data_IF_507776288696
#
_entry.id   IF_507776288696
#
_cell.length_a   1.000
_cell.length_b   1.000
_cell.length_c   1.000
_cell.angle_alpha   90.00
_cell.angle_beta   90.00
_cell.angle_gamma   90.00
#
_symmetry.space_group_name_H-M   'P 1'
#
loop_
_entity.id
_entity.type
_entity.pdbx_description
1 polymer ?
#
# COMPACT_ATOMS: atom_id res chain seq x y z
N UNK A 1 -13.50 1.54 -25.42
CA UNK A 1 -13.18 0.38 -24.64
C UNK A 1 -11.92 0.33 -24.47
N UNK A 2 -11.17 -0.01 -23.43
CA UNK A 2 -10.06 -0.31 -23.02
C UNK A 2 -9.80 -1.93 -23.13
N UNK A 3 -9.18 -2.46 -23.04
CA UNK A 3 -8.98 -4.05 -23.00
C UNK A 3 -8.53 -4.17 -21.69
N UNK A 4 -9.31 -5.92 -21.23
CA UNK A 4 -9.45 -6.22 -20.12
C UNK A 4 -7.91 -6.17 -19.52
N UNK A 5 -7.05 -6.07 -20.26
CA UNK A 5 -4.94 -6.30 -19.66
C UNK A 5 -4.89 -4.41 -18.90
N UNK A 6 -5.09 -3.50 -19.58
CA UNK A 6 -5.45 -2.07 -19.67
C UNK A 6 -6.17 -1.87 -18.15
N UNK A 7 -7.69 -2.85 -18.06
CA UNK A 7 -8.14 -2.46 -16.67
C UNK A 7 -7.52 -2.95 -15.53
N UNK A 8 -7.18 -4.23 -15.55
CA UNK A 8 -6.31 -4.86 -14.86
C UNK A 8 -5.31 -4.42 -14.30
N UNK A 9 -4.65 -3.82 -15.01
CA UNK A 9 -3.45 -2.71 -14.75
C UNK A 9 -3.78 -1.45 -13.93
N UNK A 10 -4.70 -1.06 -14.76
CA UNK A 10 -5.32 0.12 -13.78
C UNK A 10 -5.38 0.04 -12.06
N UNK A 11 -6.29 -1.20 -11.99
CA UNK A 11 -6.76 -1.41 -10.84
C UNK A 11 -6.05 -1.97 -9.76
N UNK A 12 -4.48 -2.41 -10.48
CA UNK A 12 -3.41 -2.52 -9.18
C UNK A 12 -3.01 -1.84 -9.58
N UNK A 13 -2.32 -0.94 -10.45
CA UNK A 13 -1.98 0.72 -10.20
C UNK A 13 -2.60 1.55 -8.59
N UNK A 14 -3.81 1.64 -8.97
CA UNK A 14 -4.42 1.89 -8.06
C UNK A 14 -4.69 1.38 -6.62
N UNK A 15 -4.37 0.24 -6.89
CA UNK A 15 -4.27 -0.71 -5.05
C UNK A 15 -2.77 -0.40 -4.39
N UNK A 16 -1.79 0.01 -5.61
CA UNK A 16 -0.84 0.04 -4.90
C UNK A 16 0.04 1.65 -4.61
N UNK A 17 -0.99 2.23 -5.85
CA UNK A 17 -1.23 3.87 -5.30
C UNK A 17 -1.44 4.43 -3.51
N UNK A 18 -2.66 3.52 -3.55
CA UNK A 18 -3.53 3.80 -2.23
C UNK A 18 -2.44 3.28 -1.07
N UNK A 19 -1.64 2.33 -1.42
CA UNK A 19 -1.07 1.57 -0.32
C UNK A 19 0.52 2.57 0.14
N UNK A 20 1.01 3.11 -0.90
CA UNK A 20 1.91 4.17 -1.07
C UNK A 20 1.66 5.49 -0.07
N UNK A 21 0.18 5.67 -0.74
CA UNK A 21 -0.35 6.55 0.27
C UNK A 21 -0.36 6.76 1.50
N UNK A 22 -0.91 5.92 2.10
CA UNK A 22 -1.40 5.20 3.08
C UNK A 22 0.10 5.13 3.70
N UNK A 23 1.14 4.58 3.52
CA UNK A 23 2.81 4.98 4.27
C UNK A 23 3.24 6.28 4.24
N UNK A 24 3.21 7.04 3.16
CA UNK A 24 3.70 8.23 3.53
C UNK A 24 2.64 8.74 4.70
N UNK A 25 1.19 8.63 5.00
CA UNK A 25 0.47 9.01 6.11
C UNK A 25 1.48 8.92 7.13
N UNK A 26 1.29 7.45 7.20
CA UNK A 26 1.79 7.25 8.29
C UNK A 26 3.20 7.57 9.22
N UNK A 27 4.19 7.72 8.03
CA UNK A 27 5.73 8.08 8.18
C UNK A 27 5.49 9.70 8.03
N UNK A 28 5.02 10.50 7.68
CA UNK A 28 4.56 11.95 8.14
C UNK A 28 4.10 11.96 9.56
N UNK A 29 2.95 11.23 10.22
CA UNK A 29 2.55 11.13 11.46
C UNK A 29 1.07 12.04 11.52
N UNK A 30 0.46 12.09 9.90
CA UNK A 30 -0.49 12.71 9.30
C UNK A 30 -1.77 11.56 9.62
N UNK A 31 -1.33 10.22 9.91
CA UNK A 31 -2.42 9.23 10.78
C UNK A 31 -1.63 8.56 11.76
N UNK A 32 -2.73 7.68 12.47
CA UNK A 32 -2.27 6.97 13.36
C UNK A 32 -2.81 5.62 13.23
N UNK A 33 -2.32 4.50 13.85
CA UNK A 33 -2.78 3.34 14.28
C UNK A 33 -3.25 3.12 15.71
N UNK A 34 -4.84 2.92 15.65
CA UNK A 34 -5.47 2.93 17.04
C UNK A 34 -5.71 1.37 17.17
N UNK A 35 -5.19 1.12 18.14
CA UNK A 35 -5.66 -0.44 18.60
C UNK A 35 -6.77 -0.59 20.21
N UNK A 36 -8.09 -0.73 19.38
CA UNK A 36 -8.89 -1.57 20.90
C UNK A 36 -10.03 -1.36 20.62
N UNK A 37 -10.85 -1.18 21.22
CA UNK A 37 -12.49 -0.97 20.58
C UNK A 37 -12.70 0.85 20.76
N UNK A 38 -13.86 1.03 20.54
CA UNK A 38 -14.75 2.33 20.18
C UNK A 38 -14.14 3.08 21.56
N UNK A 39 -14.59 2.41 22.68
CA UNK A 39 -14.30 2.69 23.84
C UNK A 39 -13.08 3.24 24.45
N UNK A 40 -12.03 2.19 23.99
CA UNK A 40 -10.68 1.96 24.71
C UNK A 40 -9.61 1.98 23.58
N UNK A 41 -9.70 2.84 22.64
CA UNK A 41 -8.65 2.99 21.74
C UNK A 41 -7.34 3.65 22.52
N UNK A 42 -6.27 2.49 22.15
CA UNK A 42 -4.79 3.15 22.61
C UNK A 42 -4.21 3.11 21.21
N UNK A 43 -3.60 4.49 20.66
CA UNK A 43 -2.71 5.04 19.64
C UNK A 43 -1.22 4.37 19.93
N UNK A 44 -0.63 2.99 19.12
CA UNK A 44 0.30 2.71 19.25
C UNK A 44 1.44 3.32 18.04
N UNK A 45 2.33 4.06 18.80
CA UNK A 45 3.63 4.01 17.40
C UNK A 45 3.87 2.89 16.56
N UNK A 46 3.78 3.19 15.63
CA UNK A 46 4.91 1.96 14.58
C UNK A 46 5.96 1.72 15.07
N UNK A 47 6.51 0.96 15.58
CA UNK A 47 8.09 0.61 15.64
C UNK A 47 8.73 0.36 14.59
N UNK A 48 9.61 0.76 14.62
CA UNK A 48 10.71 0.80 13.20
C UNK A 48 10.83 -0.49 12.82
N UNK A 49 10.62 -1.63 13.13
CA UNK A 49 10.32 -2.89 12.57
C UNK A 49 8.96 -3.03 11.54
N UNK A 50 8.14 -3.15 12.18
CA UNK A 50 6.71 -2.53 11.48
C UNK A 50 7.09 -1.68 10.47
N UNK A 51 7.26 -0.72 10.71
CA UNK A 51 7.87 0.40 9.81
C UNK A 51 8.66 0.39 8.54
N UNK A 52 9.59 -0.54 8.42
CA UNK A 52 10.20 -1.31 7.59
C UNK A 52 9.71 -2.74 6.86
N UNK A 53 9.23 -3.21 8.11
CA UNK A 53 8.40 -4.41 7.01
C UNK A 53 6.79 -4.01 5.58
N UNK A 54 6.37 -2.83 6.32
CA UNK A 54 5.10 -2.04 5.75
C UNK A 54 5.86 -1.50 4.68
N UNK A 55 6.87 -1.18 4.52
CA UNK A 55 7.92 0.14 3.36
C UNK A 55 8.43 -1.28 2.24
N UNK A 56 8.85 -2.49 2.78
CA UNK A 56 9.32 -3.34 1.94
C UNK A 56 7.87 -3.95 1.34
N UNK A 57 6.90 -4.57 2.14
CA UNK A 57 5.42 -4.41 1.19
C UNK A 57 5.43 -3.93 0.60
N UNK A 58 4.83 -2.80 0.58
CA UNK A 58 5.20 -1.55 -0.85
C UNK A 58 5.61 -1.61 -2.06
N UNK A 59 7.04 -1.71 -1.32
CA UNK A 59 8.08 -2.39 -2.89
C UNK A 59 7.69 -3.46 -3.23
N UNK A 60 7.19 -4.81 -2.49
CA UNK A 60 7.13 -6.01 -3.14
C UNK A 60 5.35 -5.91 -4.00
N UNK A 61 4.23 -4.91 -3.27
CA UNK A 61 3.34 -4.90 -4.81
C UNK A 61 3.77 -3.64 -5.75
N UNK A 62 4.78 -3.06 -5.82
CA UNK A 62 5.27 -2.34 -6.84
C UNK A 62 5.77 -3.23 -7.99
N UNK A 63 6.94 -4.25 -7.45
CA UNK A 63 7.58 -5.30 -7.79
C UNK A 63 6.34 -6.07 -8.84
N UNK A 64 5.46 -6.35 -8.18
CA UNK A 64 4.50 -7.43 -8.84
C UNK A 64 3.97 -6.68 -9.74
N UNK A 65 3.16 -5.17 -9.82
CA UNK A 65 2.88 -4.69 -11.03
C UNK A 65 4.06 -4.44 -11.98
N UNK A 66 5.13 -4.00 -11.95
CA UNK A 66 6.07 -4.36 -13.09
C UNK A 66 6.19 -5.22 -13.35
N UNK A 67 6.02 -6.83 -12.46
CA UNK A 67 6.21 -7.53 -13.17
C UNK A 67 5.45 -8.31 -13.68
N UNK A 68 4.16 -8.34 -13.48
CA UNK A 68 2.85 -8.36 -14.38
C UNK A 68 2.66 -7.22 -15.69
N UNK A 69 3.06 -5.75 -15.79
CA UNK A 69 3.02 -5.15 -17.16
C UNK A 69 4.18 -5.42 -18.03
N UNK A 70 5.12 -5.86 -17.84
CA UNK A 70 6.14 -6.69 -18.22
C UNK A 70 5.67 -7.95 -19.16
N UNK A 71 5.08 -8.94 -18.08
CA UNK A 71 4.41 -10.14 -18.89
C UNK A 71 3.45 -10.32 -19.61
N UNK A 72 2.54 -9.41 -19.52
CA UNK A 72 1.69 -8.38 -20.30
C UNK A 72 1.64 -7.96 -21.83
N UNK A 73 2.87 -7.37 -21.86
CA UNK A 73 3.66 -6.25 -22.62
C UNK A 73 2.46 -5.40 -22.69
N UNK A 74 1.97 -4.87 -21.58
CA UNK A 74 1.40 -3.86 -21.65
C UNK A 74 1.75 -2.15 -21.05
#
# INVERSE_FOLDING_TARGET
MKSKLFEDFDERAQEVSKYFFLLQNLEQGSIQLAMGNVKHQKVKKIDTELEKTLKATGFLLLYNLIESTIRNAI
#
